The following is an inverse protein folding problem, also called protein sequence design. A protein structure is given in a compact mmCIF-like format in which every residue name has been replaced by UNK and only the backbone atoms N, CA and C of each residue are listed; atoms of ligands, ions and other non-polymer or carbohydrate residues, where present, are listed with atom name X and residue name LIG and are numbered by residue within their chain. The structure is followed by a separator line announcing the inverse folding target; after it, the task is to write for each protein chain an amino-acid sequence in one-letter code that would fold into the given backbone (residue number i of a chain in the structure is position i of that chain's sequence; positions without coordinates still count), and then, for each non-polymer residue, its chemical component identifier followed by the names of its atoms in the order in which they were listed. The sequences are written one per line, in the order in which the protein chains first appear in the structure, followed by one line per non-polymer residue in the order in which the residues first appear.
data_IF_143392618418
#
_entry.id   IF_143392618418
#
_cell.length_a   1.000
_cell.length_b   1.000
_cell.length_c   1.000
_cell.angle_alpha   90.00
_cell.angle_beta   90.00
_cell.angle_gamma   90.00
#
_symmetry.space_group_name_H-M   'P 1'
#
loop_
_entity.id
_entity.type
_entity.pdbx_description
1 polymer ?
#
# COMPACT_ATOMS: atom_id res chain seq x y z
N UNK A 1 16.11 13.62 -18.12
CA UNK A 1 15.41 13.22 -18.87
C UNK A 1 14.08 12.20 -18.53
N UNK A 2 13.27 12.42 -18.68
CA UNK A 2 12.07 11.61 -18.13
C UNK A 2 11.23 10.56 -18.95
N UNK A 3 11.10 9.05 -18.77
CA UNK A 3 10.90 8.52 -19.52
C UNK A 3 9.42 7.88 -18.78
N UNK A 4 7.82 8.08 -19.29
CA UNK A 4 7.12 7.47 -19.59
C UNK A 4 6.29 6.70 -19.54
N UNK A 5 6.23 5.17 -18.89
CA UNK A 5 5.86 3.87 -19.67
C UNK A 5 4.76 3.48 -18.83
N UNK A 6 3.81 2.62 -19.24
CA UNK A 6 2.96 1.70 -18.57
C UNK A 6 3.69 0.32 -17.83
N UNK A 7 2.96 -0.28 -17.11
CA UNK A 7 3.13 -1.55 -16.47
C UNK A 7 3.55 -2.38 -17.93
N UNK A 8 4.37 -3.69 -17.53
CA UNK A 8 4.40 -4.71 -18.33
C UNK A 8 5.32 -4.30 -19.56
N UNK A 9 5.49 -3.22 -19.34
CA UNK A 9 6.21 -3.01 -21.01
C UNK A 9 7.49 -3.41 -21.13
N UNK A 10 7.94 -3.47 -22.32
CA UNK A 10 9.55 -3.32 -22.29
C UNK A 10 9.71 -2.04 -22.78
N UNK A 11 11.35 -1.91 -22.60
CA UNK A 11 11.75 -0.65 -23.21
C UNK A 11 12.96 -1.18 -23.77
N UNK A 12 13.14 -0.77 -25.16
CA UNK A 12 14.32 -0.89 -25.81
C UNK A 12 15.85 -0.02 -25.48
N UNK A 13 16.84 -1.08 -25.19
CA UNK A 13 18.36 -0.51 -24.86
C UNK A 13 18.34 1.31 -25.22
N UNK A 14 17.71 1.68 -26.87
CA UNK A 14 17.80 2.11 -27.50
C UNK A 14 17.14 3.86 -27.14
N UNK A 15 16.21 3.77 -26.15
CA UNK A 15 15.10 4.59 -26.10
C UNK A 15 15.65 4.98 -24.01
N UNK A 16 16.72 4.41 -23.41
CA UNK A 16 17.38 4.54 -22.60
C UNK A 16 17.82 6.05 -22.62
N UNK A 17 18.71 6.29 -21.44
CA UNK A 17 19.28 7.44 -21.43
C UNK A 17 20.85 6.78 -21.42
N UNK A 18 21.49 7.86 -21.62
CA UNK A 18 23.40 6.94 -22.31
C UNK A 18 23.83 6.73 -21.23
N UNK A 19 23.66 7.20 -19.98
CA UNK A 19 23.97 6.76 -18.71
C UNK A 19 23.69 5.68 -17.80
N UNK A 20 22.45 5.40 -18.71
CA UNK A 20 21.62 3.81 -18.49
C UNK A 20 22.11 2.94 -19.27
N UNK A 21 22.66 2.87 -20.85
CA UNK A 21 22.71 2.16 -21.59
C UNK A 21 23.80 1.34 -21.66
N UNK A 22 25.13 1.09 -20.75
CA UNK A 22 26.07 0.29 -20.53
C UNK A 22 25.46 -0.61 -19.61
N UNK A 23 26.52 -1.61 -19.62
CA UNK A 23 25.98 -3.03 -18.44
C UNK A 23 26.23 -2.47 -17.08
N UNK A 24 27.72 -2.23 -17.25
CA UNK A 24 27.80 -1.26 -15.37
C UNK A 24 26.92 -0.74 -14.89
N UNK A 25 26.27 0.41 -15.88
CA UNK A 25 25.16 1.22 -15.33
C UNK A 25 24.13 0.42 -14.85
N UNK A 26 23.67 -0.51 -15.90
CA UNK A 26 22.38 -1.22 -15.59
C UNK A 26 22.71 -2.28 -14.58
N UNK A 27 23.85 -2.85 -14.09
CA UNK A 27 24.15 -3.63 -13.10
C UNK A 27 24.07 -2.09 -11.51
N UNK A 28 24.81 -1.43 -11.92
CA UNK A 28 24.87 -0.47 -10.69
C UNK A 28 23.26 -0.01 -10.67
N UNK A 29 21.93 0.16 -11.71
CA UNK A 29 20.82 0.35 -11.03
C UNK A 29 20.10 -0.54 -10.87
N UNK A 30 20.44 -1.69 -11.24
CA UNK A 30 20.14 -2.67 -10.36
C UNK A 30 20.44 -3.32 -8.56
N UNK A 31 21.80 -3.09 -8.37
CA UNK A 31 21.76 -2.95 -7.12
C UNK A 31 21.29 -1.97 -6.74
N UNK A 32 21.20 -0.60 -6.98
CA UNK A 32 20.12 0.38 -5.97
C UNK A 32 18.79 -0.09 -6.28
N UNK A 33 17.75 -0.78 -7.07
CA UNK A 33 16.97 -0.98 -6.98
C UNK A 33 16.55 -2.33 -6.10
N UNK A 34 17.92 -3.07 -5.55
CA UNK A 34 17.49 -4.25 -5.04
C UNK A 34 18.00 -3.98 -3.22
N UNK A 35 18.41 -2.79 -3.51
CA UNK A 35 18.50 -2.09 -1.75
C UNK A 35 17.34 -1.44 -2.13
N UNK A 36 16.40 -0.80 -2.05
CA UNK A 36 15.51 -0.27 -2.09
C UNK A 36 14.61 -1.73 -2.16
N UNK A 37 14.57 -2.76 -2.71
CA UNK A 37 13.37 -4.02 -2.35
C UNK A 37 13.71 -4.36 -1.34
N UNK A 38 14.95 -5.13 -0.71
CA UNK A 38 15.34 -5.73 0.84
C UNK A 38 14.53 -4.99 1.57
N UNK A 39 14.74 -3.87 1.38
CA UNK A 39 13.73 -2.68 2.81
C UNK A 39 12.36 -2.87 2.64
N UNK A 40 11.77 -3.56 1.79
CA UNK A 40 10.36 -3.41 1.77
C UNK A 40 9.27 -4.21 1.65
N UNK A 41 9.90 -4.73 2.85
CA UNK A 41 8.81 -5.94 4.12
C UNK A 41 7.52 -4.97 4.48
N UNK A 42 7.53 -3.94 3.90
CA UNK A 42 6.26 -3.05 4.05
C UNK A 42 4.80 -3.36 3.77
N UNK A 43 4.93 -3.75 2.48
CA UNK A 43 3.49 -4.20 1.42
C UNK A 43 3.25 -5.43 1.80
N UNK A 44 4.01 -6.13 2.59
CA UNK A 44 3.64 -8.11 2.66
C UNK A 44 3.97 -8.02 3.78
N UNK A 45 2.23 -8.46 4.73
CA UNK A 45 2.58 -8.45 6.26
C UNK A 45 2.78 -9.78 5.98
N UNK A 46 3.23 -10.67 5.73
CA UNK A 46 3.31 -12.44 5.94
C UNK A 46 5.16 -12.76 5.52
N UNK A 47 5.71 -11.25 5.35
CA UNK A 47 7.27 -11.18 5.23
C UNK A 47 8.44 -12.19 4.83
N UNK A 48 7.45 -12.89 3.41
CA UNK A 48 8.08 -13.19 2.13
C UNK A 48 8.17 -12.72 1.14
N UNK A 49 9.75 -11.88 1.46
CA UNK A 49 9.31 -10.96 0.39
C UNK A 49 10.08 -12.20 -0.50
N UNK A 50 10.05 -11.75 -1.70
CA UNK A 50 11.16 -12.22 -2.49
C UNK A 50 12.43 -11.66 -2.81
N UNK A 51 13.91 -12.52 -3.10
CA UNK A 51 15.01 -12.27 -2.35
C UNK A 51 15.38 -11.45 -3.76
N UNK A 52 15.17 -11.23 -4.65
CA UNK A 52 15.34 -10.54 -5.77
C UNK A 52 14.60 -9.41 -5.83
N UNK A 53 14.50 -8.12 -6.37
CA UNK A 53 13.56 -6.99 -6.54
C UNK A 53 12.72 -7.11 -7.82
N UNK A 54 11.32 -6.62 -8.15
CA UNK A 54 10.49 -7.00 -8.34
C UNK A 54 10.01 -5.98 -9.23
N UNK A 55 10.20 -4.97 -9.32
CA UNK A 55 10.46 -3.65 -10.00
C UNK A 55 10.65 -3.33 -11.71
N UNK A 56 11.38 -3.90 -11.90
CA UNK A 56 11.80 -4.48 -13.45
C UNK A 56 12.71 -5.28 -13.51
N UNK A 57 12.44 -6.36 -14.53
CA UNK A 57 13.41 -7.10 -15.47
C UNK A 57 14.17 -6.76 -16.40
N UNK A 58 15.58 -7.36 -16.22
CA UNK A 58 16.80 -6.72 -17.27
C UNK A 58 16.57 -8.09 -17.97
N UNK A 59 16.68 -7.68 -19.62
CA UNK A 59 16.24 -8.90 -20.52
C UNK A 59 17.13 -8.42 -21.55
N UNK A 60 17.50 -9.80 -21.90
CA UNK A 60 17.68 -10.06 -23.39
C UNK A 60 19.11 -8.52 -23.79
N UNK A 61 19.49 -7.98 -24.99
CA UNK A 61 19.99 -7.06 -25.33
C UNK A 61 20.03 -5.81 -24.68
N UNK A 62 20.55 -5.77 -23.28
CA UNK A 62 20.08 -5.31 -21.78
C UNK A 62 18.48 -3.74 -22.31
N UNK A 63 17.80 -4.92 -22.75
CA UNK A 63 16.54 -3.89 -22.31
C UNK A 63 15.50 -3.87 -21.31
N UNK A 64 15.26 -3.30 -20.92
CA UNK A 64 14.15 -3.51 -19.27
C UNK A 64 12.59 -3.41 -19.73
N UNK A 65 12.21 -4.41 -18.83
CA UNK A 65 10.40 -4.81 -18.86
C UNK A 65 10.15 -4.33 -17.35
N UNK A 66 8.82 -3.56 -17.41
CA UNK A 66 8.48 -2.90 -16.13
C UNK A 66 7.43 -3.83 -15.67
N UNK A 67 7.06 -4.06 -14.24
CA UNK A 67 6.65 -5.48 -13.53
C UNK A 67 4.93 -4.34 -13.16
N UNK A 68 4.30 -5.28 -12.04
CA UNK A 68 3.10 -4.92 -11.94
C UNK A 68 3.37 -3.84 -10.79
N UNK A 69 3.99 -3.15 -11.04
CA UNK A 69 4.70 -1.48 -10.10
C UNK A 69 4.34 -0.51 -10.48
N UNK A 70 3.72 0.65 -10.25
CA UNK A 70 3.21 2.08 -10.49
C UNK A 70 4.38 2.92 -9.54
N UNK A 71 4.49 4.28 -9.94
CA UNK A 71 5.53 5.02 -8.99
C UNK A 71 6.54 5.85 -10.03
N UNK A 72 7.54 6.11 -9.28
CA UNK A 72 8.82 6.48 -9.91
C UNK A 72 10.12 6.24 -9.62
N UNK A 73 10.99 5.85 -10.76
CA UNK A 73 12.51 5.76 -9.97
C UNK A 73 13.73 7.00 -11.08
N UNK A 74 13.83 7.45 -10.00
CA UNK A 74 14.76 8.48 -10.17
C UNK A 74 16.28 8.08 -10.06
N UNK A 75 17.20 7.89 -11.07
CA UNK A 75 18.69 7.29 -10.85
C UNK A 75 19.85 8.38 -12.04
N UNK A 76 20.56 9.14 -11.55
CA UNK A 76 21.74 9.41 -12.31
C UNK A 76 21.17 10.45 -12.95
N UNK A 77 20.29 11.52 -12.27
CA UNK A 77 19.31 12.37 -13.24
C UNK A 77 18.47 12.06 -14.05
N UNK A 78 18.05 10.83 -14.29
CA UNK A 78 16.91 10.60 -15.28
C UNK A 78 15.81 10.24 -14.17
N UNK A 79 14.54 10.06 -15.01
CA UNK A 79 13.67 9.41 -14.49
C UNK A 79 12.48 8.40 -15.21
N UNK A 80 12.11 7.70 -14.65
CA UNK A 80 11.32 6.22 -15.23
C UNK A 80 10.30 6.67 -13.74
N UNK A 81 9.09 7.07 -15.07
CA UNK A 81 8.05 6.60 -14.41
C UNK A 81 7.12 5.87 -15.37
N UNK A 82 6.37 5.45 -14.22
CA UNK A 82 5.64 3.96 -14.62
C UNK A 82 4.09 3.59 -14.11
N UNK A 83 3.38 3.85 -15.18
CA UNK A 83 1.78 3.76 -14.67
C UNK A 83 0.90 2.60 -14.80
N UNK A 84 0.01 2.71 -14.15
CA UNK A 84 -0.80 1.12 -14.80
C UNK A 84 -1.48 1.32 -15.86
N UNK A 85 -1.80 -0.26 -15.74
CA UNK A 85 -2.12 -0.61 -17.36
C UNK A 85 -3.53 -0.12 -17.67
N UNK A 86 -4.11 -0.15 -16.68
CA UNK A 86 -5.62 -0.34 -16.50
C UNK A 86 -5.92 1.42 -17.75
N UNK A 87 -4.82 2.73 -17.51
CA UNK A 87 -5.12 3.65 -18.66
C UNK A 87 -4.32 3.36 -19.80
N UNK A 88 -3.94 2.24 -20.57
CA UNK A 88 -3.32 2.10 -21.88
C UNK A 88 -4.65 1.70 -23.16
N UNK A 89 -4.80 3.18 -23.53
CA UNK A 89 -5.62 3.20 -24.57
C UNK A 89 -5.21 1.58 -25.72
N UNK A 90 -6.36 0.59 -25.90
CA UNK A 90 -6.13 -0.16 -26.74
C UNK A 90 -5.70 -0.11 -28.34
N UNK A 91 -5.75 0.75 -29.12
CA UNK A 91 -5.74 1.27 -30.55
C UNK A 91 -4.36 2.07 -30.73
N UNK A 92 -3.02 2.43 -30.23
CA UNK A 92 -1.92 3.16 -30.32
C UNK A 92 -1.05 2.09 -29.97
N UNK A 93 -0.17 1.74 -30.72
CA UNK A 93 1.04 1.21 -30.77
C UNK A 93 2.16 2.29 -30.18
N UNK A 94 1.60 3.54 -30.72
CA UNK A 94 2.49 4.91 -30.34
C UNK A 94 2.54 5.08 -29.09
N UNK A 95 2.99 4.40 -27.85
CA UNK A 95 3.23 4.85 -26.39
C UNK A 95 3.52 6.34 -25.99
N UNK A 96 2.98 7.01 -27.23
CA UNK A 96 3.87 8.65 -26.89
C UNK A 96 2.51 9.46 -27.29
N UNK A 97 2.05 9.30 -27.18
CA UNK A 97 0.48 10.04 -27.29
C UNK A 97 0.12 10.40 -25.44
N UNK A 98 0.34 11.41 -25.82
CA UNK A 98 -0.30 12.66 -24.30
C UNK A 98 -0.81 11.54 -23.12
N UNK A 99 -0.05 11.33 -22.57
CA UNK A 99 -0.57 10.63 -20.85
C UNK A 99 -1.38 11.67 -20.52
N UNK A 100 -2.54 11.86 -20.13
CA UNK A 100 -3.33 12.16 -19.21
C UNK A 100 -2.79 12.36 -17.54
N UNK A 101 -1.59 12.99 -17.49
CA UNK A 101 -1.10 12.75 -16.23
C UNK A 101 -1.66 13.51 -15.17
N UNK A 102 -2.50 14.54 -15.47
CA UNK A 102 -3.71 14.69 -14.02
C UNK A 102 -4.69 14.06 -14.07
N UNK A 103 -5.16 12.94 -15.24
CA UNK A 103 -6.34 12.30 -14.81
C UNK A 103 -5.52 11.24 -14.10
N UNK A 104 -4.45 10.60 -14.29
CA UNK A 104 -3.34 9.23 -13.63
C UNK A 104 -3.31 9.91 -12.15
N UNK A 105 -3.11 11.40 -11.92
CA UNK A 105 -2.51 11.67 -10.74
C UNK A 105 -3.74 11.29 -9.86
N UNK A 106 -4.91 11.89 -10.53
CA UNK A 106 -6.16 12.30 -9.69
C UNK A 106 -6.98 10.62 -9.43
N UNK A 107 -6.31 10.13 -10.47
CA UNK A 107 -7.29 8.53 -9.86
C UNK A 107 -5.68 7.68 -8.82
N UNK A 108 -4.61 7.79 -8.58
CA UNK A 108 -3.65 7.50 -7.76
C UNK A 108 -3.80 7.99 -6.48
N UNK A 109 -4.56 9.29 -6.39
CA UNK A 109 -4.51 9.93 -5.55
C UNK A 109 -5.66 9.00 -4.90
N UNK A 110 -6.63 9.14 -4.72
CA UNK A 110 -8.39 8.45 -5.29
C UNK A 110 -8.14 6.89 -4.62
N UNK A 111 -7.23 6.06 -5.30
CA UNK A 111 -6.91 4.83 -4.89
C UNK A 111 -6.28 4.75 -3.62
N UNK A 112 -5.17 5.80 -3.43
CA UNK A 112 -4.45 6.06 -2.13
C UNK A 112 -5.09 6.13 -0.80
N UNK A 113 -6.27 6.88 -0.71
CA UNK A 113 -7.16 7.92 -0.15
C UNK A 113 -8.22 6.75 0.65
N UNK A 114 -8.39 5.60 -0.13
CA UNK A 114 -9.65 4.40 0.05
C UNK A 114 -8.38 3.39 0.88
N UNK A 115 -7.19 3.04 0.25
CA UNK A 115 -6.62 1.93 0.72
C UNK A 115 -5.66 2.38 1.79
N UNK A 116 -6.04 3.76 2.54
CA UNK A 116 -5.30 4.26 3.31
C UNK A 116 -6.20 3.99 4.77
N UNK A 117 -7.24 4.32 4.71
CA UNK A 117 -8.61 4.19 5.72
C UNK A 117 -8.30 5.43 6.38
N UNK A 118 -8.77 6.40 5.47
CA UNK A 118 -8.11 7.86 5.87
C UNK A 118 -9.56 8.47 6.34
N UNK A 119 -9.82 8.93 7.34
CA UNK A 119 -11.08 9.60 7.64
C UNK A 119 -10.74 11.27 7.72
N UNK A 120 -9.90 11.43 6.24
CA UNK A 120 -9.47 13.03 5.52
C UNK A 120 -10.84 13.67 5.13
N UNK A 121 -11.48 15.12 4.90
CA UNK A 121 -12.15 15.58 4.30
C UNK A 121 -11.72 15.69 2.88
N UNK A 122 -12.18 14.73 1.93
CA UNK A 122 -11.82 14.73 0.40
C UNK A 122 -11.27 15.66 -0.57
N UNK A 123 -12.08 16.65 -0.22
CA UNK A 123 -12.19 17.97 -1.04
C UNK A 123 -10.74 18.80 -1.18
N UNK A 124 -9.86 18.66 -0.51
CA UNK A 124 -8.95 19.65 -0.44
C UNK A 124 -6.92 18.86 -1.19
N UNK A 125 -7.24 17.57 -1.34
CA UNK A 125 -6.64 17.30 -1.91
C UNK A 125 -6.59 17.19 -3.53
N UNK A 126 -7.42 16.82 -3.90
CA UNK A 126 -7.33 16.96 -5.25
C UNK A 126 -7.88 17.93 -6.03
N UNK A 127 -8.19 19.34 -5.28
CA UNK A 127 -8.21 20.28 -5.69
C UNK A 127 -7.38 21.14 -6.59
N UNK A 128 -6.03 20.79 -5.32
CA UNK A 128 -4.66 21.83 -5.47
C UNK A 128 -3.53 20.68 -6.27
N UNK A 129 -3.92 19.99 -6.93
CA UNK A 129 -3.24 18.92 -7.52
C UNK A 129 -3.15 19.00 -8.68
N UNK A 130 -3.81 20.22 -9.34
CA UNK A 130 -4.31 20.36 -10.82
C UNK A 130 -3.09 20.89 -11.76
N UNK A 131 -1.82 21.00 -11.06
CA UNK A 131 -1.24 21.66 -12.07
C UNK A 131 0.76 20.78 -11.60
N UNK A 132 0.54 19.45 -11.04
CA UNK A 132 1.89 18.67 -10.96
C UNK A 132 1.84 17.77 -11.86
N UNK A 133 3.02 17.61 -13.21
CA UNK A 133 3.54 16.63 -14.11
C UNK A 133 4.12 15.54 -13.78
N UNK A 134 4.79 15.88 -12.24
CA UNK A 134 5.50 15.08 -11.86
C UNK A 134 5.32 14.23 -10.91
N UNK A 135 5.36 12.91 -10.82
CA UNK A 135 5.45 11.75 -9.84
C UNK A 135 5.76 11.83 -8.55
N UNK A 136 7.08 12.42 -8.76
CA UNK A 136 7.59 12.50 -7.86
C UNK A 136 7.34 13.59 -6.69
N UNK A 137 7.15 14.52 -7.41
CA UNK A 137 6.49 15.73 -6.45
C UNK A 137 4.52 15.52 -5.99
N UNK A 138 4.11 14.61 -6.48
CA UNK A 138 2.91 14.25 -6.42
C UNK A 138 2.97 13.60 -5.14
N UNK A 139 3.80 12.49 -4.76
CA UNK A 139 3.85 11.88 -3.12
C UNK A 139 4.68 12.63 -2.22
N UNK A 140 5.36 14.03 -2.53
CA UNK A 140 5.69 14.97 -1.53
C UNK A 140 4.58 15.55 -1.17
N UNK A 141 3.81 15.78 -2.13
CA UNK A 141 2.82 16.82 -1.85
C UNK A 141 1.65 16.43 -1.03
N UNK A 142 1.34 15.26 -1.58
CA UNK A 142 0.61 13.72 -0.81
C UNK A 142 0.88 13.70 0.83
N UNK A 143 2.33 13.36 0.71
CA UNK A 143 2.91 13.34 2.36
C UNK A 143 2.73 14.61 3.16
N UNK A 144 3.39 15.49 2.57
CA UNK A 144 2.70 17.03 3.50
C UNK A 144 1.79 17.75 3.68
N UNK A 145 0.71 17.08 2.76
CA UNK A 145 -0.87 17.43 3.69
C UNK A 145 -1.37 16.71 4.26
N UNK A 146 -0.82 15.00 4.38
CA UNK A 146 -1.28 14.54 5.76
C UNK A 146 -0.65 14.46 6.77
N UNK A 147 0.46 15.07 6.93
CA UNK A 147 1.15 15.62 7.75
C UNK A 147 0.57 16.72 8.56
N UNK A 148 0.46 18.08 7.07
CA UNK A 148 -0.41 18.70 7.73
C UNK A 148 -1.79 18.53 8.39
N UNK A 149 -2.55 17.88 7.84
CA UNK A 149 -4.09 17.89 7.86
C UNK A 149 -4.18 16.62 9.58
N UNK A 150 -2.96 16.03 9.61
CA UNK A 150 -2.85 15.60 11.31
C UNK A 150 -2.10 16.49 12.08
N UNK A 151 -1.30 17.14 11.96
CA UNK A 151 -0.75 18.22 12.45
C UNK A 151 -2.04 19.96 12.95
N UNK A 152 -2.97 19.87 11.52
CA UNK A 152 -3.88 20.78 12.11
C UNK A 152 -4.90 20.75 12.91
N UNK A 153 -5.42 19.13 13.08
CA UNK A 153 -6.43 18.57 14.18
C UNK A 153 -5.98 18.12 15.59
N UNK A 154 -4.56 19.09 15.71
CA UNK A 154 -3.72 18.21 16.64
C UNK A 154 -2.97 17.60 17.17
N UNK A 155 -1.65 18.45 17.99
CA UNK A 155 -0.14 17.88 17.62
C UNK A 155 -0.34 16.37 18.79
N UNK A 156 0.56 15.69 18.32
CA UNK A 156 0.92 14.67 18.62
C UNK A 156 1.29 14.12 19.82
N UNK A 157 0.56 13.76 21.41
CA UNK A 157 1.36 13.47 22.22
C UNK A 157 1.37 12.10 22.79
N UNK A 158 2.55 11.79 23.44
CA UNK A 158 2.06 10.38 23.72
C UNK A 158 2.64 10.12 25.21
N UNK A 159 2.09 9.61 26.01
CA UNK A 159 2.93 8.81 27.25
C UNK A 159 4.48 8.12 26.72
N UNK A 160 5.62 8.69 27.42
CA UNK A 160 6.63 8.14 27.75
C UNK A 160 7.24 7.74 29.18
N UNK A 161 7.43 6.44 29.04
CA UNK A 161 8.10 5.84 30.62
C UNK A 161 10.03 6.55 30.55
N UNK A 162 9.95 7.44 31.59
CA UNK A 162 11.10 7.98 31.46
C UNK A 162 12.20 7.85 32.98
N UNK A 163 13.44 6.99 33.01
CA UNK A 163 13.77 7.11 34.35
C UNK A 163 15.24 7.97 34.63
N UNK A 164 15.18 8.45 35.36
CA UNK A 164 16.48 10.03 35.69
C UNK A 164 16.44 9.58 37.18
N UNK A 165 17.29 10.13 37.65
CA UNK A 165 17.88 10.61 39.10
C UNK A 165 17.43 12.20 38.84
N UNK A 166 16.11 11.96 39.94
CA UNK A 166 15.32 13.19 40.82
C UNK A 166 15.75 13.65 41.82
N UNK A 167 15.65 15.01 42.28
CA UNK A 167 16.10 14.94 43.71
C UNK A 167 15.01 15.09 44.55
N UNK A 168 13.44 14.65 44.13
CA UNK A 168 12.66 14.15 44.26
C UNK A 168 12.09 13.09 44.07
N UNK A 169 11.37 11.98 44.81
CA UNK A 169 10.23 11.03 44.09
C UNK A 169 9.40 10.91 43.12
N UNK A 170 9.56 10.74 42.67
CA UNK A 170 8.31 10.89 41.03
C UNK A 170 8.03 9.23 40.33
N UNK A 171 6.95 8.65 40.69
CA UNK A 171 6.18 7.60 39.96
C UNK A 171 7.30 6.55 41.12
N UNK A 172 7.31 5.74 40.23
CA UNK A 172 8.35 4.51 40.63
C UNK A 172 9.60 4.76 40.89
N UNK A 173 10.24 4.47 42.17
CA UNK A 173 11.67 4.24 42.56
C UNK A 173 12.54 3.31 42.55
N UNK A 174 13.60 3.16 41.94
CA UNK A 174 13.83 1.83 41.97
C UNK A 174 14.78 1.65 42.88
N UNK A 175 14.50 1.63 43.93
CA UNK A 175 14.99 0.74 45.51
C UNK A 175 16.24 0.22 45.51
N UNK A 176 16.56 -0.68 44.78
CA UNK A 176 17.45 -1.58 44.28
C UNK A 176 18.88 -0.72 44.12
N UNK A 177 18.68 -0.28 42.95
CA UNK A 177 19.47 1.24 42.73
C UNK A 177 20.32 2.14 43.66
N UNK A 178 19.00 2.53 44.22
CA UNK A 178 19.32 3.31 45.48
C UNK A 178 20.02 2.89 46.83
N UNK A 179 19.71 1.50 47.08
CA UNK A 179 20.51 1.23 47.83
C UNK A 179 21.97 0.72 47.80
N UNK A 180 21.97 0.63 46.52
CA UNK A 180 23.35 -0.14 45.91
C UNK A 180 24.49 0.61 45.29
N UNK A 181 23.58 1.77 45.16
CA UNK A 181 24.73 2.73 44.33
C UNK A 181 24.78 4.02 45.03
N UNK A 182 23.43 4.51 45.14
CA UNK A 182 23.43 6.34 45.60
C UNK A 182 23.71 6.28 46.97
N UNK A 183 23.21 5.26 48.20
CA UNK A 183 23.44 5.14 49.71
C UNK A 183 24.88 5.35 49.89
N UNK A 184 25.44 4.04 49.34
CA UNK A 184 27.28 4.24 49.98
C UNK A 184 27.95 5.03 49.38
N UNK A 185 27.06 6.21 48.34
CA UNK A 185 28.35 7.15 47.63
C UNK A 185 27.81 8.13 48.13
N UNK A 186 27.07 8.20 49.28
CA UNK A 186 26.83 9.56 50.28
C UNK A 186 25.48 10.45 49.10
N UNK A 187 25.10 9.69 47.96
CA UNK A 187 24.33 10.63 47.16
C UNK A 187 22.38 10.51 47.87
N UNK A 188 22.50 10.74 48.68
CA UNK A 188 21.37 10.77 49.55
C UNK A 188 20.25 11.32 48.97
N UNK A 189 20.32 12.51 48.01
CA UNK A 189 18.73 13.15 47.25
C UNK A 189 18.69 12.82 46.05
N UNK A 190 19.29 11.90 45.52
CA UNK A 190 19.26 11.36 44.02
C UNK A 190 18.23 9.97 44.05
N UNK A 191 17.24 10.46 43.16
CA UNK A 191 16.59 9.07 43.71
C UNK A 191 16.02 8.61 41.94
N UNK A 192 16.83 7.45 41.31
CA UNK A 192 16.58 6.88 40.13
C UNK A 192 14.91 6.92 40.32
N UNK A 193 14.24 7.45 39.63
CA UNK A 193 12.85 7.16 39.08
C UNK A 193 11.91 6.99 37.90
N UNK A 194 10.70 5.97 37.85
CA UNK A 194 10.70 5.41 36.26
C UNK A 194 9.10 6.21 36.63
N UNK A 195 9.00 7.25 35.72
CA UNK A 195 7.65 7.74 35.45
C UNK A 195 6.91 7.96 34.12
N UNK A 196 6.07 8.15 33.74
CA UNK A 196 5.33 7.96 32.47
C UNK A 196 4.96 9.97 32.27
N UNK A 197 5.58 10.78 31.52
CA UNK A 197 5.47 11.95 30.96
C UNK A 197 4.53 11.96 29.57
N UNK A 198 3.34 12.59 29.45
CA UNK A 198 2.51 13.26 28.18
C UNK A 198 3.88 13.76 27.40
N UNK A 199 4.57 13.51 26.34
CA UNK A 199 5.97 14.23 25.62
C UNK A 199 5.30 14.16 24.12
N UNK A 200 5.30 15.47 24.05
CA UNK A 200 5.66 16.00 22.38
C UNK A 200 6.83 15.43 21.30
N UNK A 201 7.96 15.49 22.21
CA UNK A 201 9.25 15.50 22.10
C UNK A 201 8.71 13.36 21.82
N UNK A 202 8.08 12.85 21.16
CA UNK A 202 8.24 11.15 20.90
C UNK A 202 8.28 10.80 19.26
N UNK A 203 8.92 9.14 19.81
CA UNK A 203 9.57 8.94 18.42
C UNK A 203 8.82 9.32 16.90
N UNK A 204 7.55 9.18 16.87
CA UNK A 204 6.70 9.39 15.67
C UNK A 204 6.66 10.69 15.27
N UNK A 205 6.73 11.62 16.33
CA UNK A 205 7.19 13.04 15.73
C UNK A 205 8.37 13.18 15.03
N UNK A 206 9.59 12.51 15.96
CA UNK A 206 10.75 12.76 15.31
C UNK A 206 10.90 12.26 14.09
N UNK A 207 10.27 10.97 13.50
CA UNK A 207 10.21 10.57 12.74
C UNK A 207 9.81 11.38 11.49
N UNK A 208 8.45 11.63 11.81
CA UNK A 208 8.04 12.72 10.51
C UNK A 208 8.73 13.85 10.85
N UNK A 209 9.27 14.71 11.54
CA UNK A 209 10.66 15.98 11.49
C UNK A 209 11.47 15.56 10.32
N UNK A 210 12.04 14.43 11.00
CA UNK A 210 12.98 13.52 10.59
C UNK A 210 12.68 13.43 8.30
N UNK A 211 11.56 13.16 8.06
CA UNK A 211 11.36 12.83 7.06
C UNK A 211 10.89 14.07 6.34
N UNK A 212 10.34 15.37 6.73
CA UNK A 212 9.84 16.61 6.08
C UNK A 212 11.43 17.14 5.95
N UNK A 213 12.35 17.26 6.71
CA UNK A 213 13.67 17.86 6.50
C UNK A 213 14.57 17.06 5.11
N UNK A 214 14.23 15.56 4.93
CA UNK A 214 14.50 14.83 3.78
C UNK A 214 13.82 15.33 2.72
N UNK A 215 12.59 15.20 2.43
CA UNK A 215 11.30 15.90 1.91
C UNK A 215 11.75 17.26 1.28
N UNK A 216 12.19 18.35 2.31
CA UNK A 216 12.52 19.43 1.60
C UNK A 216 13.40 19.84 0.76
N UNK A 217 14.65 18.62 0.45
CA UNK A 217 15.66 19.07 -0.54
C UNK A 217 15.31 18.49 -2.07
N UNK A 218 13.83 17.76 -2.02
CA UNK A 218 13.17 17.05 -3.16
C UNK A 218 12.09 17.88 -3.60
N UNK A 219 11.69 18.77 -2.72
CA UNK A 219 10.34 19.43 -2.94
C UNK A 219 10.31 20.93 -3.28
N UNK A 220 8.87 20.88 -4.45
CA UNK A 220 9.39 22.10 -4.71
C UNK A 220 9.09 23.32 -4.26
N UNK A 221 9.16 24.72 -4.83
CA UNK A 221 8.88 25.36 -3.49
C UNK A 221 7.78 26.33 -2.83
N UNK A 222 6.62 25.48 -3.80
CA UNK A 222 4.89 25.88 -3.17
C UNK A 222 5.16 24.60 -1.90
N UNK A 223 5.62 23.38 -2.02
CA UNK A 223 5.56 22.43 -0.80
C UNK A 223 6.90 23.03 0.47
N UNK A 224 8.02 23.53 0.03
CA UNK A 224 8.52 23.47 0.90
C UNK A 224 8.32 24.89 1.56
N UNK A 225 7.55 25.70 1.44
CA UNK A 225 6.72 26.86 2.14
C UNK A 225 5.83 26.07 3.34
N UNK A 226 5.37 25.24 2.28
CA UNK A 226 4.29 24.50 3.41
C UNK A 226 5.10 23.92 4.67
N UNK A 227 6.28 22.83 4.12
CA UNK A 227 7.17 22.39 4.99
C UNK A 227 7.72 23.16 6.25
N UNK A 228 7.90 24.05 5.70
CA UNK A 228 8.83 25.03 6.52
C UNK A 228 7.88 25.40 8.06
N UNK A 229 6.48 25.40 7.55
CA UNK A 229 5.51 26.10 8.20
C UNK A 229 5.08 24.91 9.59
N UNK A 230 5.25 23.71 9.02
CA UNK A 230 5.22 22.38 9.52
C UNK A 230 6.30 22.13 10.56
N UNK A 231 7.65 22.07 10.16
CA UNK A 231 9.02 22.31 11.09
C UNK A 231 8.52 23.51 11.68
N UNK A 232 7.79 24.77 11.77
CA UNK A 232 8.08 25.28 12.89
C UNK A 232 6.75 24.80 13.80
N UNK A 233 5.86 24.23 13.61
CA UNK A 233 5.15 23.31 14.78
C UNK A 233 5.54 22.57 15.62
N UNK A 234 6.55 21.58 14.70
CA UNK A 234 7.58 20.52 15.51
C UNK A 234 8.93 21.30 16.00
N UNK A 235 8.69 22.54 16.12
CA UNK A 235 9.82 23.43 17.07
C UNK A 235 10.67 22.27 18.19
N UNK A 236 9.83 21.98 18.99
CA UNK A 236 9.87 21.57 20.14
C UNK A 236 10.39 20.38 20.28
N UNK A 237 9.88 19.24 18.87
CA UNK A 237 10.55 17.95 18.73
C UNK A 237 12.25 18.00 18.60
N UNK A 238 12.61 17.50 18.98
CA UNK A 238 14.76 17.28 18.97
C UNK A 238 14.67 16.40 17.70
N UNK A 239 15.74 17.10 17.14
CA UNK A 239 16.63 16.48 16.25
C UNK A 239 17.23 15.34 15.67
N UNK A 240 16.37 14.07 15.44
CA UNK A 240 17.14 12.89 15.21
C UNK A 240 17.38 12.14 13.94
N UNK A 241 18.46 11.45 13.76
CA UNK A 241 18.66 11.07 12.11
C UNK A 241 17.88 9.98 12.16
N UNK A 242 16.20 9.72 11.69
CA UNK A 242 15.29 8.46 12.17
C UNK A 242 16.35 7.81 10.77
N UNK A 243 15.95 6.42 10.45
CA UNK A 243 15.76 5.23 9.81
C UNK A 243 14.39 4.63 9.51
N UNK A 244 14.70 4.04 8.69
CA UNK A 244 12.86 3.25 8.01
C UNK A 244 12.68 2.07 9.34
N UNK A 245 13.68 1.63 10.19
CA UNK A 245 13.24 0.59 11.33
C UNK A 245 12.74 1.24 12.62
N UNK A 246 12.79 2.85 12.76
CA UNK A 246 12.21 2.95 13.81
C UNK A 246 11.20 3.18 13.51
N UNK A 247 10.31 3.66 12.26
CA UNK A 247 8.81 3.45 11.81
C UNK A 247 8.20 1.88 12.32
N UNK A 248 9.17 1.03 12.29
CA UNK A 248 8.45 0.00 12.70
C UNK A 248 8.03 -0.69 14.20
N UNK A 249 8.79 -0.19 14.91
CA UNK A 249 8.96 -0.17 15.99
C UNK A 249 7.50 0.83 16.99
N UNK A 250 7.01 1.88 16.01
CA UNK A 250 6.25 2.79 16.52
C UNK A 250 4.85 2.16 16.07
N UNK A 251 4.15 1.42 17.47
CA UNK A 251 2.81 0.91 17.61
C UNK A 251 1.60 2.18 17.67
N UNK A 252 1.08 2.10 16.53
CA UNK A 252 -0.24 2.72 16.83
C UNK A 252 -1.82 2.36 17.10
N UNK A 253 -2.54 3.13 18.15
CA UNK A 253 -3.48 2.44 18.53
C UNK A 253 -4.71 2.58 17.70
N UNK A 254 -5.88 2.04 18.08
CA UNK A 254 -7.25 2.31 16.49
C UNK A 254 -7.29 3.87 16.53
N UNK A 255 -7.65 5.06 17.70
CA UNK A 255 -7.52 6.36 17.80
C UNK A 255 -6.52 7.20 16.89
N UNK A 256 -5.41 6.29 16.76
CA UNK A 256 -3.79 7.17 16.48
C UNK A 256 -4.04 6.33 14.42
N UNK A 257 -5.10 5.86 13.80
CA UNK A 257 -5.09 5.31 13.12
C UNK A 257 -4.59 6.26 11.75
N UNK A 258 -4.68 7.27 11.90
CA UNK A 258 -4.76 8.29 10.79
C UNK A 258 -3.15 8.79 11.28
N UNK A 259 -2.51 8.08 11.43
CA UNK A 259 -0.34 8.37 11.42
C UNK A 259 -0.03 7.36 10.53
N UNK A 260 -1.11 5.83 10.10
CA UNK A 260 -0.46 5.07 9.78
C UNK A 260 -0.23 5.14 8.44
N UNK A 261 -0.78 6.05 7.40
CA UNK A 261 0.09 6.20 6.08
C UNK A 261 0.95 7.33 6.45
N UNK A 262 1.16 8.42 7.32
CA UNK A 262 2.13 9.16 7.47
C UNK A 262 3.26 8.27 7.83
N UNK A 263 3.32 7.32 8.53
CA UNK A 263 4.31 6.65 8.93
C UNK A 263 5.08 6.41 7.87
N UNK A 264 3.97 5.14 7.07
CA UNK A 264 4.11 4.61 6.49
C UNK A 264 4.91 5.41 4.86
N UNK A 265 4.55 5.99 4.84
CA UNK A 265 4.92 6.92 3.42
C UNK A 265 6.56 7.46 4.24
N UNK A 266 6.62 7.97 5.66
CA UNK A 266 8.00 8.73 6.10
C UNK A 266 8.62 7.25 6.26
N UNK A 267 8.61 6.04 6.02
CA UNK A 267 9.42 4.44 5.76
C UNK A 267 10.00 4.79 4.45
N UNK A 268 9.14 4.90 3.26
CA UNK A 268 9.38 4.96 2.51
C UNK A 268 10.57 5.75 1.62
N UNK A 269 10.03 7.16 2.81
CA UNK A 269 11.15 8.43 2.03
C UNK A 269 12.55 7.93 2.62
N UNK A 270 12.21 7.51 4.24
CA UNK A 270 13.71 7.21 4.88
C UNK A 270 14.22 6.04 4.24
N UNK A 271 13.90 5.16 3.43
CA UNK A 271 14.51 4.04 3.07
C UNK A 271 15.38 4.85 1.45
N UNK A 272 14.57 5.64 0.79
CA UNK A 272 15.36 6.50 -0.69
C UNK A 272 16.82 6.83 0.47
N UNK A 273 16.28 7.93 1.61
CA UNK A 273 17.00 8.49 2.16
C UNK A 273 18.78 7.99 2.73
N UNK A 274 18.67 6.76 2.82
CA UNK A 274 19.71 5.31 3.36
C UNK A 274 20.30 4.65 2.37
N UNK A 275 19.58 4.97 1.36
CA UNK A 275 20.00 4.01 0.04
C UNK A 275 21.09 5.03 -0.56
N UNK A 276 20.79 6.24 -0.79
CA UNK A 276 21.25 6.91 -1.59
C UNK A 276 23.09 7.32 -0.46
N UNK A 277 22.50 7.35 0.79
CA UNK A 277 23.96 7.41 2.00
C UNK A 277 24.51 6.44 1.31
N UNK A 278 24.09 5.26 1.34
CA UNK A 278 25.00 4.27 1.31
C UNK A 278 25.62 3.87 -0.34
N UNK A 279 24.91 4.20 -1.31
CA UNK A 279 25.52 3.99 -2.25
C UNK A 279 26.46 5.70 -2.91
N UNK A 280 26.43 6.32 -2.52
CA UNK A 280 26.59 7.74 -2.81
C UNK A 280 26.17 8.17 -3.90
N UNK A 281 24.52 7.62 -4.23
CA UNK A 281 23.91 8.39 -5.06
C UNK A 281 22.97 9.40 -4.73
N UNK A 282 23.61 10.68 -4.46
CA UNK A 282 22.81 11.90 -3.88
C UNK A 282 21.29 12.08 -4.40
N UNK A 283 21.11 12.21 -5.77
CA UNK A 283 20.05 12.15 -6.30
C UNK A 283 19.24 11.29 -6.60
N UNK A 284 19.55 9.81 -6.26
CA UNK A 284 18.60 8.91 -6.57
C UNK A 284 16.97 8.86 -5.66
N UNK A 285 16.13 8.51 -6.33
CA UNK A 285 14.85 8.11 -5.65
C UNK A 285 14.18 6.86 -6.18
N UNK A 286 13.24 5.82 -5.70
CA UNK A 286 12.48 5.04 -5.76
C UNK A 286 11.57 4.89 -5.16
N UNK A 287 10.60 5.34 -5.64
CA UNK A 287 9.28 5.26 -5.48
C UNK A 287 8.28 4.38 -5.67
N UNK A 288 7.81 3.22 -5.59
CA UNK A 288 6.93 2.25 -6.29
C UNK A 288 5.90 1.14 -5.49
N UNK A 289 4.80 1.24 -6.45
CA UNK A 289 3.77 0.35 -5.17
C UNK A 289 3.43 -0.68 -6.01
N UNK A 290 3.28 -1.78 -5.81
CA UNK A 290 2.60 -2.79 -5.86
C UNK A 290 0.74 -2.59 -6.43
N UNK A 291 0.91 -2.77 -7.98
CA UNK A 291 -0.57 -2.38 -8.35
C UNK A 291 -1.86 -3.25 -8.04
N UNK A 292 -1.37 -4.67 -7.85
CA UNK A 292 -2.35 -5.52 -7.22
C UNK A 292 -2.45 -5.15 -5.76
N UNK A 293 -1.75 -5.03 -4.93
CA UNK A 293 -2.17 -4.16 -3.77
C UNK A 293 -3.44 -3.05 -3.32
N UNK A 294 -2.57 -1.83 -4.79
CA UNK A 294 -3.72 -0.60 -4.59
C UNK A 294 -4.85 -1.27 -4.84
N UNK A 295 -4.89 -1.77 -5.85
CA UNK A 295 -6.54 -2.65 -6.53
C UNK A 295 -7.39 -2.90 -5.60
N UNK A 296 -6.52 -3.98 -4.69
CA UNK A 296 -7.42 -4.80 -3.79
C UNK A 296 -7.53 -3.66 -2.60
N UNK A 297 -6.77 -3.30 -1.89
CA UNK A 297 -6.54 -1.85 -0.99
C UNK A 297 -7.75 -0.97 -1.19
N UNK A 298 -7.90 -0.05 -2.73
CA UNK A 298 -8.84 0.70 -3.04
C UNK A 298 -9.95 -0.38 -2.58
N UNK A 299 -10.37 -0.80 -3.70
CA UNK A 299 -11.68 -1.90 -3.70
C UNK A 299 -12.25 -2.33 -2.04
N UNK A 300 -11.34 -2.85 -1.12
CA UNK A 300 -11.40 -3.38 0.19
C UNK A 300 -12.23 -1.90 1.11
N UNK A 301 -11.21 -0.88 0.95
CA UNK A 301 -11.58 0.41 1.67
C UNK A 301 -13.25 1.17 1.32
N UNK A 302 -13.52 0.56 -0.14
CA UNK A 302 -14.22 1.54 -0.53
C UNK A 302 -15.49 0.66 -0.17
N UNK A 303 -15.42 -1.11 -0.13
CA UNK A 303 -16.58 -1.86 0.43
C UNK A 303 -16.85 -1.26 1.54
N UNK A 304 -15.83 -1.15 2.59
CA UNK A 304 -15.69 -1.00 3.96
C UNK A 304 -16.53 0.41 4.57
N UNK A 305 -16.85 1.22 3.51
CA UNK A 305 -17.46 2.58 3.14
C UNK A 305 -18.65 2.81 3.01
N UNK A 306 -18.99 2.06 2.37
CA UNK A 306 -20.20 1.82 1.80
C UNK A 306 -21.52 0.29 3.65
N UNK A 307 -20.69 -0.13 3.82
CA UNK A 307 -21.39 -0.78 4.89
C UNK A 307 -20.84 -0.62 6.28
N UNK A 308 -21.73 0.31 6.74
CA UNK A 308 -21.35 0.54 7.94
C UNK A 308 -22.53 -0.43 9.31
N UNK A 309 -23.33 -0.17 9.63
CA UNK A 309 -23.77 -0.93 10.55
C UNK A 309 -24.74 -2.12 9.72
N UNK A 310 -24.89 -2.85 8.92
CA UNK A 310 -25.77 -3.71 8.26
C UNK A 310 -24.84 -5.14 8.10
N UNK A 311 -23.42 -5.10 7.78
CA UNK A 311 -22.38 -5.91 7.19
C UNK A 311 -20.93 -5.82 8.14
N UNK A 312 -20.19 -6.70 8.70
CA UNK A 312 -18.98 -6.21 9.08
C UNK A 312 -18.24 -6.86 7.68
N UNK A 313 -17.39 -5.90 7.36
CA UNK A 313 -16.49 -6.14 6.15
C UNK A 313 -14.98 -6.30 7.31
N UNK A 314 -14.37 -7.60 6.61
CA UNK A 314 -12.81 -7.79 7.20
C UNK A 314 -12.00 -8.06 6.07
N UNK A 315 -11.07 -7.15 5.88
CA UNK A 315 -10.26 -7.16 4.90
C UNK A 315 -9.14 -8.48 5.12
N UNK A 316 -8.20 -9.11 4.46
CA UNK A 316 -7.62 -9.76 4.53
C UNK A 316 -7.65 -10.92 5.56
N UNK A 317 -8.74 -11.54 5.62
CA UNK A 317 -9.45 -12.33 6.78
C UNK A 317 -8.51 -13.73 6.55
N UNK A 318 -8.26 -14.40 7.96
CA UNK A 318 -7.01 -15.12 7.46
C UNK A 318 -7.62 -16.56 9.11
N UNK A 319 -8.97 -16.37 9.11
CA UNK A 319 -9.14 -17.49 10.61
C UNK A 319 -9.63 -18.85 10.01
N UNK A 320 -9.58 -19.12 8.84
CA UNK A 320 -9.74 -20.61 8.21
C UNK A 320 -8.43 -20.97 7.38
N UNK A 321 -7.90 -22.22 8.17
CA UNK A 321 -7.00 -23.09 7.90
C UNK A 321 -7.23 -23.85 6.49
N UNK A 322 -6.58 -24.35 5.39
CA UNK A 322 -6.61 -25.28 4.57
C UNK A 322 -6.61 -26.22 5.09
N UNK A 323 -5.31 -26.88 6.12
CA UNK A 323 -5.39 -27.92 6.71
C UNK A 323 -5.55 -28.17 8.36
N UNK A 324 -6.16 -28.76 8.94
CA UNK A 324 -6.19 -28.51 9.92
C UNK A 324 -5.14 -29.35 11.04
N UNK A 325 -4.68 -30.80 10.71
CA UNK A 325 -3.54 -30.83 11.46
C UNK A 325 -2.51 -31.55 10.49
N UNK A 326 -1.55 -31.15 10.43
CA UNK A 326 0.02 -31.93 10.23
C UNK A 326 0.45 -33.16 11.09
N UNK A 327 0.64 -33.97 10.58
CA UNK A 327 1.49 -35.28 11.54
C UNK A 327 2.43 -35.72 10.79
N UNK A 328 3.07 -35.96 11.74
CA UNK A 328 4.86 -35.96 11.13
C UNK A 328 5.19 -37.03 12.00
N UNK A 329 5.17 -38.35 12.08
CA UNK A 329 5.75 -39.70 12.61
C UNK A 329 4.59 -39.51 13.77
N UNK A 330 5.12 -39.24 15.10
CA UNK A 330 4.04 -39.46 16.00
C UNK A 330 3.60 -37.88 17.07
N UNK A 331 4.16 -37.25 16.17
CA UNK A 331 3.82 -35.68 16.39
C UNK A 331 2.50 -35.01 15.43
N UNK A 332 1.94 -34.41 16.10
CA UNK A 332 0.78 -33.79 14.89
C UNK A 332 0.67 -32.24 15.48
N UNK A 333 0.96 -31.49 14.60
CA UNK A 333 0.94 -29.54 14.70
C UNK A 333 -0.74 -29.51 14.29
N UNK A 334 -0.95 -28.43 15.07
CA UNK A 334 -2.64 -27.74 14.96
C UNK A 334 -2.41 -26.93 13.47
N UNK A 335 -3.38 -26.91 12.99
CA UNK A 335 -3.70 -25.75 12.06
C UNK A 335 -2.61 -25.18 10.82
N UNK A 336 -2.49 -25.83 9.92
CA UNK A 336 -1.61 -25.15 9.10
C UNK A 336 -2.08 -24.39 7.43
N UNK A 337 -1.52 -23.91 6.84
CA UNK A 337 -1.85 -23.16 5.74
C UNK A 337 -2.77 -22.21 5.73
N UNK A 338 -2.75 -21.37 6.49
CA UNK A 338 -4.02 -20.60 6.65
C UNK A 338 -4.43 -19.63 5.20
N UNK A 339 -6.00 -19.80 4.91
CA UNK A 339 -6.36 -19.02 4.04
C UNK A 339 -6.53 -17.40 4.48
N UNK A 340 -6.25 -16.64 3.43
CA UNK A 340 -5.85 -15.34 3.64
C UNK A 340 -7.34 -14.77 2.42
N UNK A 341 -8.14 -14.42 2.98
CA UNK A 341 -9.52 -13.73 1.76
C UNK A 341 -9.22 -12.36 1.71
N UNK A 342 -9.53 -11.87 0.49
CA UNK A 342 -9.38 -9.89 0.29
C UNK A 342 -10.03 -9.48 1.19
N UNK A 343 -11.59 -9.80 1.00
CA UNK A 343 -12.33 -9.40 1.39
C UNK A 343 -13.97 -10.18 1.72
N UNK A 344 -13.72 -10.23 3.40
CA UNK A 344 -15.04 -11.11 4.13
C UNK A 344 -15.97 -10.36 4.16
N UNK A 345 -17.38 -10.31 3.86
CA UNK A 345 -18.29 -9.48 4.31
C UNK A 345 -19.66 -10.60 4.92
N UNK A 346 -19.90 -9.79 6.53
CA UNK A 346 -20.62 -10.95 7.06
C UNK A 346 -21.97 -9.81 7.53
N UNK A 347 -22.65 -9.81 6.05
CA UNK A 347 -23.92 -9.37 6.50
C UNK A 347 -25.28 -9.99 7.53
N UNK A 348 -25.96 -8.93 7.83
CA UNK A 348 -26.48 -9.37 8.98
C UNK A 348 -28.11 -10.25 8.64
N UNK A 349 -28.69 -10.12 7.23
CA UNK A 349 -29.62 -10.75 6.83
C UNK A 349 -29.50 -11.57 5.71
N UNK A 350 -28.16 -11.31 4.87
CA UNK A 350 -28.15 -12.25 3.71
C UNK A 350 -26.96 -13.37 3.77
N UNK A 351 -26.38 -13.05 4.74
CA UNK A 351 -25.22 -14.35 5.06
C UNK A 351 -23.98 -13.82 4.40
N UNK A 352 -22.73 -14.76 4.41
CA UNK A 352 -21.50 -14.48 4.16
C UNK A 352 -21.19 -14.48 2.46
N UNK A 353 -20.24 -13.60 2.22
CA UNK A 353 -19.79 -13.14 0.62
C UNK A 353 -18.65 -12.73 0.99
N UNK A 354 -17.29 -14.00 0.04
CA UNK A 354 -16.25 -13.91 -0.05
C UNK A 354 -15.94 -12.96 -1.81
N UNK A 355 -15.50 -12.11 -1.72
CA UNK A 355 -14.76 -11.28 -3.09
C UNK A 355 -13.38 -11.27 -3.32
N UNK A 356 -12.75 -12.22 -3.79
CA UNK A 356 -11.20 -11.98 -4.07
C UNK A 356 -11.26 -11.12 -5.65
N UNK A 357 -10.10 -10.06 -5.73
CA UNK A 357 -9.39 -8.92 -6.09
C UNK A 357 -8.67 -9.97 -7.04
N UNK A 358 -9.06 -9.02 -8.41
CA UNK A 358 -7.27 -9.67 -9.48
C UNK A 358 -7.12 -8.41 -10.32
N UNK A 359 -6.27 -7.83 -10.23
CA UNK A 359 -5.38 -7.11 -10.62
C UNK A 359 -4.83 -7.66 -12.26
N UNK A 360 -5.94 -7.54 -12.96
CA UNK A 360 -5.63 -8.49 -14.45
C UNK A 360 -6.97 -8.00 -15.32
N UNK A 361 -6.16 -8.29 -16.80
CA UNK A 361 -7.45 -7.50 -17.64
C UNK A 361 -7.88 -8.44 -18.38
N UNK A 362 -9.29 -8.36 -18.20
CA UNK A 362 -10.33 -9.70 -18.62
C UNK A 362 -11.36 -9.05 -19.58
N UNK A 363 -11.41 -9.52 -20.55
CA UNK A 363 -12.04 -8.99 -22.11
C UNK A 363 -13.74 -9.16 -21.77
N UNK A 364 -14.84 -8.23 -22.43
CA UNK A 364 -15.85 -7.68 -22.04
C UNK A 364 -16.60 -9.05 -22.29
N UNK A 365 -17.19 -9.26 -21.26
CA UNK A 365 -18.64 -10.55 -21.41
C UNK A 365 -19.38 -10.14 -22.16
N UNK A 366 -19.23 -10.13 -23.40
CA UNK A 366 -19.96 -10.25 -24.31
C UNK A 366 -20.92 -11.51 -24.60
N UNK A 367 -22.08 -11.78 -24.97
CA UNK A 367 -22.66 -13.09 -25.57
C UNK A 367 -22.19 -13.58 -26.84
N UNK A 368 -21.15 -13.56 -27.95
CA UNK A 368 -20.53 -13.84 -28.75
C UNK A 368 -19.64 -15.53 -28.24
N UNK A 369 -19.93 -16.06 -29.81
CA UNK A 369 -19.47 -17.29 -29.97
C UNK A 369 -17.46 -17.45 -29.19
N UNK A 370 -17.30 -16.47 -29.38
CA UNK A 370 -15.79 -16.79 -29.01
C UNK A 370 -15.86 -16.21 -27.32
N UNK A 371 -16.30 -15.71 -27.05
CA UNK A 371 -16.64 -15.47 -25.23
C UNK A 371 -15.99 -16.83 -24.59
N UNK A 372 -16.35 -18.06 -25.08
CA UNK A 372 -15.62 -18.92 -24.33
C UNK A 372 -14.13 -19.46 -23.93
N UNK A 373 -13.49 -19.04 -25.61
CA UNK A 373 -11.88 -18.88 -25.75
C UNK A 373 -11.53 -17.18 -25.03
N UNK A 374 -11.83 -16.47 -24.86
CA UNK A 374 -11.78 -15.07 -24.39
C UNK A 374 -11.90 -15.49 -22.61
N UNK A 375 -12.43 -15.63 -21.91
CA UNK A 375 -13.15 -16.24 -20.35
C UNK A 375 -11.95 -17.22 -20.31
N UNK A 376 -11.94 -18.29 -20.98
CA UNK A 376 -10.76 -19.34 -20.88
C UNK A 376 -9.20 -18.38 -20.26
N UNK A 377 -8.99 -17.87 -21.32
CA UNK A 377 -7.62 -17.24 -21.55
C UNK A 377 -7.52 -15.92 -20.30
N UNK A 378 -8.85 -15.45 -20.22
CA UNK A 378 -8.28 -14.01 -19.25
C UNK A 378 -8.32 -14.60 -17.83
N UNK A 379 -9.27 -15.69 -17.39
CA UNK A 379 -9.56 -16.24 -16.22
C UNK A 379 -8.47 -17.24 -16.02
N UNK A 380 -7.49 -16.85 -15.15
CA UNK A 380 -6.43 -17.95 -14.45
C UNK A 380 -7.21 -18.98 -14.23
N UNK A 381 -6.83 -20.76 -13.98
CA UNK A 381 -7.16 -21.69 -13.69
C UNK A 381 -7.05 -22.00 -11.90
N UNK A 382 -5.67 -20.52 -11.62
CA UNK A 382 -5.15 -20.95 -10.10
C UNK A 382 -6.36 -19.76 -9.16
N UNK A 383 -6.52 -18.71 -9.63
CA UNK A 383 -7.90 -17.93 -8.86
C UNK A 383 -8.75 -18.92 -9.25
N UNK A 384 -9.28 -19.82 -9.82
CA UNK A 384 -10.68 -20.28 -9.69
C UNK A 384 -10.37 -21.15 -8.69
N UNK A 385 -9.05 -22.11 -8.60
CA UNK A 385 -9.00 -23.06 -7.75
C UNK A 385 -9.23 -22.44 -6.24
N UNK A 386 -8.37 -20.99 -6.09
CA UNK A 386 -7.74 -20.29 -4.77
C UNK A 386 -9.71 -19.89 -3.95
N UNK A 387 -10.49 -19.68 -5.19
CA UNK A 387 -11.71 -18.92 -4.80
C UNK A 387 -12.76 -20.55 -4.74
N UNK A 388 -12.60 -21.41 -5.67
CA UNK A 388 -13.51 -22.98 -4.90
C UNK A 388 -13.59 -23.27 -3.57
N UNK A 389 -11.78 -23.25 -3.04
CA UNK A 389 -11.33 -23.64 -2.19
C UNK A 389 -11.29 -22.62 -0.69
N UNK A 390 -12.20 -21.67 -1.26
CA UNK A 390 -12.69 -20.71 -0.03
C UNK A 390 -14.02 -21.03 -0.12
N UNK A 391 -14.87 -21.25 -1.34
CA UNK A 391 -16.02 -21.68 -0.99
C UNK A 391 -16.46 -23.14 -0.27
N UNK A 392 -15.59 -23.96 -1.05
CA UNK A 392 -15.90 -25.61 -0.21
C UNK A 392 -15.63 -25.48 1.40
N UNK A 393 -14.35 -24.55 1.78
CA UNK A 393 -13.67 -24.60 3.73
C UNK A 393 -14.90 -23.74 4.49
N UNK A 394 -15.59 -23.01 3.42
CA UNK A 394 -16.86 -22.30 4.67
C UNK A 394 -17.85 -22.13 4.06
N UNK A 395 -18.37 -23.35 3.42
CA UNK A 395 -20.00 -23.70 2.96
C UNK A 395 -20.37 -22.91 1.89
N UNK A 396 -20.00 -22.43 1.48
CA UNK A 396 -20.78 -21.44 0.24
C UNK A 396 -21.11 -21.67 -0.72
N UNK A 397 -22.06 -21.02 -1.10
CA UNK A 397 -22.71 -21.37 -2.25
C UNK A 397 -22.71 -20.44 -3.89
N UNK A 398 -21.94 -19.17 -3.05
CA UNK A 398 -21.42 -18.31 -4.12
C UNK A 398 -19.83 -17.18 -3.94
N UNK A 399 -19.16 -17.25 -4.35
CA UNK A 399 -18.33 -16.41 -4.36
C UNK A 399 -17.92 -15.25 -5.27
N UNK A 400 -17.31 -14.52 -5.46
CA UNK A 400 -16.97 -13.39 -6.34
C UNK A 400 -15.30 -13.09 -6.67
N UNK A 401 -14.80 -13.41 -7.94
CA UNK A 401 -13.35 -12.80 -8.61
C UNK A 401 -13.94 -11.21 -9.41
N UNK A 402 -13.59 -10.43 -8.68
CA UNK A 402 -13.43 -9.09 -9.15
C UNK A 402 -12.24 -8.20 -9.92
N UNK A 403 -12.77 -8.37 -11.41
CA UNK A 403 -11.52 -7.33 -12.34
C UNK A 403 -11.94 -6.06 -12.58
N UNK A 404 -10.41 -5.51 -12.79
CA UNK A 404 -11.17 -4.27 -12.84
C UNK A 404 -11.70 -3.63 -14.46
N UNK A 405 -12.24 -3.08 -14.61
CA UNK A 405 -12.57 -2.43 -15.67
C UNK A 405 -11.58 -1.49 -15.93
N UNK A 406 -10.70 -1.38 -17.41
CA UNK A 406 -9.55 -0.79 -17.64
C UNK A 406 -10.17 0.46 -18.66
N UNK A 407 -11.82 0.76 -18.72
CA UNK A 407 -12.13 2.10 -19.35
C UNK A 407 -13.55 1.96 -18.32
N UNK A 408 -14.22 3.48 -17.96
CA UNK A 408 -15.19 3.53 -17.43
C UNK A 408 -16.41 3.31 -18.13
N UNK A 409 -17.91 1.98 -17.73
CA UNK A 409 -18.23 1.64 -18.62
C UNK A 409 -19.75 2.32 -17.95
N UNK A 410 -20.64 2.59 -18.65
CA UNK A 410 -21.78 3.04 -17.54
C UNK A 410 -23.17 2.04 -17.56
N UNK A 411 -23.07 0.73 -18.57
CA UNK A 411 -23.42 0.09 -18.08
C UNK A 411 -23.11 -1.10 -17.64
N UNK A 412 -23.42 -1.64 -16.27
CA UNK A 412 -22.81 -2.36 -15.74
C UNK A 412 -22.68 -3.91 -16.47
N UNK A 413 -21.72 -4.35 -16.44
CA UNK A 413 -21.31 -5.46 -17.12
C UNK A 413 -21.66 -6.81 -16.64
N UNK A 414 -22.84 -8.12 -17.47
CA UNK A 414 -23.71 -8.81 -16.53
C UNK A 414 -22.32 -9.78 -16.11
N UNK A 415 -22.06 -9.82 -15.49
CA UNK A 415 -21.27 -10.69 -14.21
C UNK A 415 -20.90 -12.10 -15.36
N UNK A 416 -20.09 -13.05 -15.47
CA UNK A 416 -19.97 -14.45 -15.62
C UNK A 416 -19.48 -15.02 -14.96
N UNK A 417 -20.80 -16.45 -14.76
CA UNK A 417 -21.14 -17.33 -13.80
C UNK A 417 -20.34 -18.86 -14.42
N UNK A 418 -19.52 -19.20 -13.20
CA UNK A 418 -18.92 -20.42 -13.42
C UNK A 418 -19.48 -21.28 -12.78
N UNK A 419 -19.99 -22.17 -13.01
CA UNK A 419 -20.61 -23.40 -11.93
C UNK A 419 -20.03 -24.98 -12.06
N UNK A 420 -19.48 -24.91 -10.58
CA UNK A 420 -19.36 -25.96 -10.14
C UNK A 420 -20.30 -26.92 -9.19
N UNK A 421 -19.88 -28.00 -9.64
CA UNK A 421 -20.71 -29.04 -8.47
C UNK A 421 -19.65 -29.80 -7.90
N UNK A 422 -19.87 -29.96 -6.69
CA UNK A 422 -18.67 -30.41 -5.63
C UNK A 422 -19.54 -31.50 -5.04
N UNK A 423 -18.92 -32.42 -4.91
CA UNK A 423 -19.19 -33.67 -3.69
C UNK A 423 -18.06 -33.67 -2.45
N UNK A 424 -19.39 -33.16 -1.24
CA UNK A 424 -18.34 -32.78 0.51
C UNK A 424 -19.34 -34.07 1.14
N UNK A 425 -18.61 -35.26 1.77
CA UNK A 425 -19.43 -36.22 2.70
C UNK A 425 -20.36 -36.65 1.95
N UNK A 426 -20.42 -37.31 0.67
CA UNK A 426 -21.66 -37.32 0.20
C UNK A 426 -23.01 -36.57 -0.18
N UNK A 427 -22.64 -35.13 -0.01
CA UNK A 427 -23.85 -34.08 -0.24
C UNK A 427 -23.50 -33.47 -1.34
N UNK A 428 -24.35 -33.05 -2.42
CA UNK A 428 -23.73 -32.55 -3.96
C UNK A 428 -23.97 -31.45 -3.32
N UNK A 429 -23.38 -30.28 -3.56
CA UNK A 429 -23.57 -28.60 -3.26
C UNK A 429 -22.82 -28.15 -4.17
N UNK A 430 -23.74 -27.24 -5.37
CA UNK A 430 -22.98 -26.32 -6.13
C UNK A 430 -22.98 -24.87 -5.53
N UNK A 431 -21.76 -24.67 -6.79
CA UNK A 431 -20.62 -23.44 -5.98
C UNK A 431 -20.74 -22.85 -7.46
N UNK A 432 -21.50 -21.56 -7.40
CA UNK A 432 -21.51 -20.36 -8.66
C UNK A 432 -20.06 -19.35 -8.00
N UNK A 433 -19.55 -19.67 -9.35
CA UNK A 433 -18.63 -18.15 -8.52
C UNK A 433 -18.42 -17.22 -9.88
N UNK A 434 -18.79 -16.08 -9.56
CA UNK A 434 -18.90 -14.96 -10.31
C UNK A 434 -17.98 -14.22 -10.65
N UNK A 435 -17.38 -13.74 -11.76
CA UNK A 435 -16.21 -13.22 -12.51
C UNK A 435 -17.23 -11.60 -12.85
N UNK A 436 -16.94 -10.39 -12.19
CA UNK A 436 -17.35 -9.57 -12.38
C UNK A 436 -16.00 -8.26 -12.52
N UNK A 437 -16.42 -7.27 -13.53
CA UNK A 437 -15.46 -6.19 -13.69
C UNK A 437 -16.39 -4.94 -12.94
N UNK A 438 -15.62 -4.51 -12.65
CA UNK A 438 -16.03 -3.31 -11.48
C UNK A 438 -15.25 -1.86 -12.17
N UNK A 439 -16.12 -1.12 -12.11
CA UNK A 439 -15.25 0.57 -12.06
C UNK A 439 -14.67 0.60 -11.50
N UNK A 440 -13.39 1.26 -11.97
CA UNK A 440 -11.75 1.66 -11.16
C UNK A 440 -11.14 2.65 -11.42
N UNK A 441 -11.63 3.29 -12.96
CA UNK A 441 -11.29 4.29 -13.48
C UNK A 441 -12.15 5.35 -13.50
N UNK A 442 -11.38 6.69 -12.51
CA UNK A 442 -12.32 7.62 -12.02
C UNK A 442 -12.22 8.80 -13.62
N UNK A 443 -13.31 8.58 -13.84
CA UNK A 443 -13.38 10.07 -15.27
C UNK A 443 -13.69 11.26 -14.47
N UNK A 444 -14.07 12.14 -15.51
CA UNK A 444 -14.04 13.78 -14.99
C UNK A 444 -15.50 13.99 -14.08
N UNK A 445 -16.36 12.61 -13.61
CA UNK A 445 -17.17 12.69 -12.75
C UNK A 445 -17.20 11.52 -11.56
N UNK A 446 -16.42 12.12 -10.70
CA UNK A 446 -16.21 10.89 -9.48
C UNK A 446 -17.48 10.33 -8.65
N UNK A 447 -18.63 11.21 -9.05
CA UNK A 447 -19.40 10.94 -8.08
C UNK A 447 -21.04 10.07 -8.66
N UNK A 448 -19.82 9.80 -10.22
CA UNK A 448 -20.73 9.19 -11.16
C UNK A 448 -20.24 7.73 -11.02
N UNK A 449 -18.80 7.89 -11.04
CA UNK A 449 -17.96 6.29 -10.78
C UNK A 449 -18.40 5.18 -9.42
N UNK A 450 -18.35 6.61 -8.72
CA UNK A 450 -18.13 6.18 -7.32
C UNK A 450 -19.50 5.68 -7.24
N UNK A 451 -20.95 6.01 -7.41
CA UNK A 451 -22.21 5.47 -7.66
C UNK A 451 -22.13 4.09 -8.46
N UNK A 452 -22.04 4.14 -9.61
CA UNK A 452 -21.77 3.01 -10.74
C UNK A 452 -21.55 1.56 -9.73
N UNK A 453 -19.91 1.75 -9.33
CA UNK A 453 -19.30 1.10 -7.83
C UNK A 453 -19.74 0.50 -7.50
N UNK A 454 -20.69 1.54 -6.17
CA UNK A 454 -21.54 1.01 -5.00
C UNK A 454 -22.78 0.42 -5.60
N UNK A 455 -23.48 0.68 -6.79
CA UNK A 455 -25.02 -0.20 -7.15
C UNK A 455 -24.23 -1.35 -7.78
N UNK A 456 -22.93 -1.42 -8.49
CA UNK A 456 -22.64 -3.07 -8.74
C UNK A 456 -22.27 -3.87 -7.67
N UNK A 457 -21.64 -3.38 -6.56
CA UNK A 457 -21.19 -3.99 -5.29
C UNK A 457 -22.68 -4.59 -5.00
N UNK A 458 -23.73 -3.62 -4.34
CA UNK A 458 -24.68 -3.60 -3.95
C UNK A 458 -25.40 -5.02 -4.47
N UNK A 459 -25.51 -4.74 -5.83
CA UNK A 459 -25.99 -6.37 -6.53
C UNK A 459 -25.78 -7.50 -6.80
N UNK A 460 -24.19 -7.53 -6.22
CA UNK A 460 -23.58 -8.62 -6.04
C UNK A 460 -23.98 -9.66 -4.76
N UNK A 461 -24.35 -8.70 -3.60
CA UNK A 461 -24.92 -8.97 -2.07
C UNK A 461 -26.22 -8.49 -1.24
#
# INVERSE_FOLDING_TARGET
MILNYYENKIIKNALLPAEWKSQESLDELLNFLQSNWEQRAIFYDDGKVNSKQQFLDFIGQKNIRTKDYVGTIVYKGHQLNIFPKVFKEFKDDDDRKSLDLQHLMHNLVKWIEYTAKIDYPYISIAADMENTDDLQELFVSLYVRYVKAALDRGLFFRYEEKTEDLPTIRGRLDIKDYITKKYPTGQFGKFLCSYSTFEFDNLLNRVIKCTLKFVWNIATPSNQKIIRNLLNKLGEVSDQNCTPRDCDTIQLSKMQSKYKIILSMSKMFLLNKTTNYNLDTHDSFCFMFPTDLLFEGFIGGFIQSIFNEDAKVTLQASEVSLVDSIRLGDQEFAQAFVMRHDILIEHKEKGVFILDTKYKEVSRFEGNTDFRYDLINDINSGDLYQVLTYAVSRGLDKVYLLYPQFRFEEKEPNPAILKKSVEVEGQKSNIDIYAVRIPFVFEDDDEKTSRCLKETILSLI
#
